data_IF_781796099943
#
_entry.id   IF_781796099943
#
_cell.length_a   1.000
_cell.length_b   1.000
_cell.length_c   1.000
_cell.angle_alpha   90.00
_cell.angle_beta   90.00
_cell.angle_gamma   90.00
#
_symmetry.space_group_name_H-M   'P 1'
#
loop_
_entity.id
_entity.type
_entity.pdbx_description
1 polymer ?
#
# COMPACT_ATOMS: atom_id res chain seq x y z
N UNK A 1 6.88 -42.04 15.48
CA UNK A 1 7.67 -40.58 15.74
C UNK A 1 5.92 -40.00 15.40
N UNK A 2 5.70 -38.98 16.54
CA UNK A 2 4.68 -37.96 16.60
C UNK A 2 5.02 -36.58 15.81
N UNK A 3 4.29 -36.55 14.25
CA UNK A 3 4.45 -35.31 13.57
C UNK A 3 3.64 -34.19 14.43
N UNK A 4 4.27 -33.40 15.24
CA UNK A 4 3.77 -32.44 15.29
C UNK A 4 3.12 -31.67 15.03
N UNK A 5 1.66 -30.88 14.44
CA UNK A 5 0.94 -30.56 13.82
C UNK A 5 1.33 -28.99 14.34
N UNK A 6 2.04 -28.79 13.69
CA UNK A 6 2.83 -26.96 14.56
C UNK A 6 2.56 -26.49 13.07
N UNK A 7 1.32 -26.64 12.19
CA UNK A 7 1.36 -26.06 11.40
C UNK A 7 1.34 -24.47 11.63
N UNK A 8 2.33 -23.75 11.84
CA UNK A 8 2.68 -22.37 11.69
C UNK A 8 1.87 -21.72 10.19
N UNK A 9 1.24 -21.53 10.50
CA UNK A 9 0.25 -20.42 9.71
C UNK A 9 1.01 -19.02 10.27
N UNK A 10 2.24 -19.14 9.58
CA UNK A 10 2.98 -17.96 9.95
C UNK A 10 2.69 -16.68 9.21
N UNK A 11 1.40 -16.11 9.46
CA UNK A 11 0.99 -15.04 8.35
C UNK A 11 2.34 -13.88 8.17
N UNK A 12 3.10 -14.42 7.14
CA UNK A 12 4.30 -13.37 7.01
C UNK A 12 3.46 -12.29 6.38
N UNK A 13 3.79 -10.88 7.06
CA UNK A 13 3.54 -9.80 7.20
C UNK A 13 5.28 -9.03 6.58
N UNK A 14 5.03 -7.95 5.69
CA UNK A 14 6.27 -7.09 6.02
C UNK A 14 5.80 -5.77 5.71
N UNK A 15 6.49 -4.77 6.09
CA UNK A 15 6.21 -3.36 6.35
C UNK A 15 6.26 -2.91 4.81
N UNK A 16 6.25 -1.65 4.65
CA UNK A 16 6.10 -0.78 3.19
C UNK A 16 6.16 0.18 3.72
N UNK A 17 7.03 1.33 3.22
CA UNK A 17 6.72 2.52 3.09
C UNK A 17 6.44 3.02 2.29
N UNK A 18 4.77 3.45 1.65
CA UNK A 18 4.16 3.67 0.48
C UNK A 18 4.49 5.66 0.96
N UNK A 19 4.72 6.06 -0.20
CA UNK A 19 5.24 7.10 -0.91
C UNK A 19 4.51 7.74 -1.97
N UNK A 20 4.09 9.39 -1.22
CA UNK A 20 3.34 9.90 -2.69
C UNK A 20 3.59 11.41 -2.70
N UNK A 21 3.76 11.78 -3.93
CA UNK A 21 3.63 13.03 -4.50
C UNK A 21 1.91 13.65 -5.00
N UNK A 22 1.60 15.03 -4.10
CA UNK A 22 -0.15 15.46 -4.39
C UNK A 22 -0.34 15.73 -5.82
N UNK A 23 0.38 16.11 -6.40
CA UNK A 23 0.69 16.82 -7.49
C UNK A 23 0.55 15.72 -8.68
N UNK A 24 1.27 14.56 -8.40
CA UNK A 24 1.55 13.73 -8.92
C UNK A 24 -0.17 12.35 -9.28
N UNK A 25 -0.66 12.23 -7.76
CA UNK A 25 -1.59 11.45 -7.70
C UNK A 25 -2.73 12.55 -8.38
N UNK A 26 -2.84 14.08 -8.71
CA UNK A 26 -3.70 14.22 -8.69
C UNK A 26 -4.29 14.31 -10.43
N UNK A 27 -2.96 14.73 -11.13
CA UNK A 27 -2.48 14.68 -12.31
C UNK A 27 -2.73 13.09 -12.74
N UNK A 28 -2.87 12.21 -12.50
CA UNK A 28 -3.48 10.57 -12.53
C UNK A 28 -4.61 10.54 -12.53
N UNK A 29 -5.20 10.85 -11.03
CA UNK A 29 -6.78 11.20 -10.73
C UNK A 29 -7.30 11.72 -12.00
N UNK A 30 -7.18 13.21 -12.98
CA UNK A 30 -7.33 13.66 -13.73
C UNK A 30 -7.24 12.93 -14.87
N UNK A 31 -6.24 12.19 -15.08
CA UNK A 31 -6.55 11.27 -16.67
C UNK A 31 -7.36 10.30 -16.47
N UNK A 32 -7.05 9.47 -14.91
CA UNK A 32 -8.08 8.43 -15.23
C UNK A 32 -9.78 8.59 -15.18
N UNK A 33 -10.05 9.46 -14.92
CA UNK A 33 -11.21 9.83 -14.79
C UNK A 33 -12.06 10.11 -16.26
N UNK A 34 -10.95 10.59 -17.28
CA UNK A 34 -11.12 10.48 -18.35
C UNK A 34 -10.97 9.19 -19.58
N UNK A 35 -10.43 8.35 -19.00
CA UNK A 35 -10.28 6.66 -19.34
C UNK A 35 -11.07 5.48 -18.77
N UNK A 36 -12.34 5.86 -18.37
CA UNK A 36 -12.88 5.03 -17.46
C UNK A 36 -12.47 4.15 -16.71
N UNK A 37 -11.35 4.55 -16.17
CA UNK A 37 -10.68 3.62 -15.25
C UNK A 37 -10.86 3.84 -13.72
N UNK A 38 -12.64 3.67 -13.39
CA UNK A 38 -13.18 3.56 -12.36
C UNK A 38 -12.68 3.65 -10.84
N UNK A 39 -11.96 2.04 -11.56
CA UNK A 39 -11.25 1.35 -10.19
C UNK A 39 -9.87 2.37 -9.51
N UNK A 40 -9.21 2.59 -10.35
CA UNK A 40 -8.13 3.41 -10.55
C UNK A 40 -8.39 4.92 -9.53
N UNK A 41 -9.26 5.36 -9.70
CA UNK A 41 -9.83 6.67 -9.38
C UNK A 41 -10.19 6.37 -7.86
N UNK A 42 -10.81 5.48 -7.76
CA UNK A 42 -11.25 5.19 -6.36
C UNK A 42 -9.96 4.77 -5.51
N UNK A 43 -8.76 3.84 -5.97
CA UNK A 43 -8.22 3.41 -5.13
C UNK A 43 -6.73 4.48 -5.13
N UNK A 44 -6.48 5.70 -6.00
CA UNK A 44 -5.93 6.16 -5.93
C UNK A 44 -6.47 8.01 -4.47
N UNK A 45 -7.80 7.92 -5.08
CA UNK A 45 -8.51 8.80 -4.31
C UNK A 45 -8.02 8.28 -2.32
N UNK A 46 -8.35 6.87 -2.15
CA UNK A 46 -8.43 6.02 -0.58
C UNK A 46 -6.94 6.63 -0.42
N UNK A 47 -5.85 6.31 -1.19
CA UNK A 47 -4.62 6.73 -0.61
C UNK A 47 -3.95 8.00 -0.20
N UNK A 48 -4.68 8.65 -1.80
CA UNK A 48 -4.21 9.94 -0.85
C UNK A 48 -5.38 10.95 0.45
N UNK A 49 -6.08 10.04 0.18
CA UNK A 49 -7.12 10.82 1.68
C UNK A 49 -6.69 9.73 2.67
N UNK A 50 -5.97 9.01 2.86
CA UNK A 50 -5.65 8.33 3.84
C UNK A 50 -3.85 8.83 4.16
N UNK A 51 -3.27 8.92 3.29
CA UNK A 51 -1.84 9.83 3.27
C UNK A 51 -2.03 11.07 4.02
N UNK A 52 -3.13 11.89 3.68
CA UNK A 52 -3.46 13.18 4.21
C UNK A 52 -4.08 12.80 6.11
N UNK A 53 -4.72 12.25 6.37
CA UNK A 53 -5.17 12.00 7.50
C UNK A 53 -3.75 11.52 8.70
N UNK A 54 -3.42 9.99 7.94
CA UNK A 54 -2.31 9.93 9.00
C UNK A 54 -1.31 9.52 8.19
N UNK A 55 -0.69 10.19 7.64
CA UNK A 55 0.49 10.22 6.87
C UNK A 55 1.38 10.72 7.20
N UNK A 56 2.83 10.98 7.22
CA UNK A 56 3.63 11.77 7.62
C UNK A 56 4.03 12.71 6.12
N UNK A 57 4.76 14.05 6.12
CA UNK A 57 5.22 14.80 5.31
C UNK A 57 6.98 14.46 5.52
N UNK A 58 7.45 14.78 4.13
CA UNK A 58 8.70 14.83 4.34
C UNK A 58 9.02 15.81 2.79
N UNK A 59 10.35 16.30 3.20
CA UNK A 59 11.03 17.26 2.08
C UNK A 59 12.07 16.35 1.17
N UNK A 60 11.72 16.33 0.06
CA UNK A 60 12.79 15.66 -0.66
C UNK A 60 13.50 16.81 -2.05
N UNK A 61 14.28 17.30 -1.49
CA UNK A 61 14.98 18.37 -2.56
C UNK A 61 14.09 19.87 -1.46
N UNK A 62 13.40 20.65 -2.87
CA UNK A 62 12.28 21.32 -2.63
C UNK A 62 10.97 21.11 -2.89
N UNK A 63 10.70 19.93 -2.94
CA UNK A 63 9.51 19.03 -3.12
C UNK A 63 8.77 17.95 -1.81
N UNK A 64 7.66 18.49 -1.39
CA UNK A 64 6.88 17.96 -0.70
C UNK A 64 6.17 16.83 -0.55
N UNK A 65 6.76 15.56 -0.33
CA UNK A 65 5.96 14.07 -0.26
C UNK A 65 5.21 13.81 1.06
N UNK A 66 4.55 13.02 0.60
CA UNK A 66 3.48 11.91 1.53
C UNK A 66 3.82 10.63 2.05
N UNK A 67 4.23 10.26 3.29
CA UNK A 67 4.60 9.02 3.51
C UNK A 67 3.93 8.41 4.12
N UNK A 68 3.62 6.78 4.46
CA UNK A 68 2.92 6.16 5.52
C UNK A 68 3.73 4.91 5.63
N UNK A 69 3.53 4.40 6.74
CA UNK A 69 4.29 2.78 7.18
C UNK A 69 2.96 1.61 6.75
N UNK A 70 2.90 1.31 6.28
CA UNK A 70 1.86 0.02 6.04
C UNK A 70 2.07 -1.58 6.22
N UNK A 71 1.93 -1.93 7.26
CA UNK A 71 1.75 -3.65 7.43
C UNK A 71 1.43 -4.24 6.11
N UNK A 72 1.89 -4.88 5.16
CA UNK A 72 1.00 -6.04 4.52
C UNK A 72 1.21 -7.58 4.68
N UNK A 73 0.20 -8.18 4.15
CA UNK A 73 0.45 -9.78 4.60
C UNK A 73 0.73 -10.34 3.24
N UNK A 74 2.40 -11.00 3.56
CA UNK A 74 3.07 -11.69 2.07
C UNK A 74 2.63 -13.27 2.04
N UNK A 75 1.43 -13.43 2.10
CA UNK A 75 0.45 -15.08 1.77
C UNK A 75 -0.11 -15.17 -0.07
N UNK A 76 -0.32 -16.27 0.27
CA UNK A 76 -1.53 -16.35 -0.86
C UNK A 76 -2.78 -15.23 -0.36
N UNK A 77 -3.06 -14.54 -0.78
CA UNK A 77 -4.44 -13.32 -0.84
C UNK A 77 -5.96 -14.50 -0.87
N UNK A 78 -6.25 -14.84 0.26
CA UNK A 78 -7.59 -15.56 -0.04
C UNK A 78 -8.72 -14.35 -1.06
N UNK A 79 -8.50 -13.61 -1.49
CA UNK A 79 -9.34 -12.14 -2.10
C UNK A 79 -9.19 -12.70 -3.20
N UNK A 80 -7.81 -12.21 -3.76
CA UNK A 80 -7.27 -12.23 -4.95
C UNK A 80 -5.79 -13.39 -5.34
N UNK A 81 -6.51 -14.06 -6.60
CA UNK A 81 -5.57 -15.01 -6.82
C UNK A 81 -4.26 -14.42 -7.73
N UNK A 82 -3.55 -15.20 -8.01
CA UNK A 82 -2.61 -15.01 -8.97
C UNK A 82 -3.42 -14.68 -10.38
N UNK A 83 -4.26 -15.05 -10.59
CA UNK A 83 -5.28 -14.77 -11.91
C UNK A 83 -5.68 -13.77 -12.53
N UNK A 84 -5.87 -13.06 -11.25
CA UNK A 84 -6.57 -11.70 -11.35
C UNK A 84 -5.87 -10.45 -12.46
N UNK A 85 -6.67 -9.62 -13.59
CA UNK A 85 -6.30 -9.14 -14.56
C UNK A 85 -6.11 -7.59 -14.19
N UNK A 86 -4.55 -6.75 -14.03
CA UNK A 86 -4.88 -6.26 -13.43
C UNK A 86 -5.54 -4.88 -14.45
N UNK A 87 -6.18 -4.76 -15.59
CA UNK A 87 -7.08 -4.51 -16.74
C UNK A 87 -8.26 -4.41 -16.48
N UNK A 88 -8.96 -5.84 -15.24
CA UNK A 88 -10.02 -5.73 -14.59
C UNK A 88 -9.73 -4.80 -13.10
N UNK A 89 -9.09 -5.07 -12.29
CA UNK A 89 -9.02 -3.54 -11.43
C UNK A 89 -9.26 -2.40 -11.63
N UNK A 90 -8.33 -2.05 -12.43
CA UNK A 90 -8.65 -0.88 -13.39
C UNK A 90 -9.96 -0.45 -13.62
N UNK A 91 -10.97 -1.19 -14.27
CA UNK A 91 -12.33 -0.65 -14.46
C UNK A 91 -13.23 -1.49 -13.68
N UNK A 92 -13.01 -1.99 -12.66
CA UNK A 92 -13.89 -2.33 -10.96
C UNK A 92 -14.33 -1.17 -10.14
N UNK A 93 -15.80 -1.05 -10.40
CA UNK A 93 -16.02 -0.32 -8.89
C UNK A 93 -15.92 -0.46 -8.25
N UNK A 94 -15.30 0.01 -7.12
CA UNK A 94 -14.87 -0.39 -5.64
C UNK A 94 -15.82 0.13 -4.35
N UNK A 95 -16.69 0.90 -5.20
CA UNK A 95 -17.75 1.99 -4.38
C UNK A 95 -18.58 1.49 -3.06
N UNK A 96 -18.80 0.08 -3.03
CA UNK A 96 -19.37 -0.64 -2.18
C UNK A 96 -18.56 -1.70 -1.42
N UNK A 97 -17.42 -1.54 -1.46
CA UNK A 97 -15.57 -1.79 -0.38
C UNK A 97 -15.73 -1.13 0.69
N UNK A 98 -15.10 -1.42 1.86
CA UNK A 98 -14.73 -0.99 2.97
C UNK A 98 -13.22 -0.56 2.86
N UNK A 99 -12.99 -0.01 3.62
CA UNK A 99 -11.54 0.83 4.04
C UNK A 99 -10.95 -0.55 4.17
N UNK A 100 -11.27 -1.79 4.99
CA UNK A 100 -10.35 -2.99 5.19
C UNK A 100 -9.40 -3.36 3.48
N UNK A 101 -10.96 -4.18 2.96
CA UNK A 101 -11.02 -4.25 1.46
C UNK A 101 -10.34 -3.57 0.52
N UNK A 102 -10.28 -2.16 0.49
CA UNK A 102 -9.64 -1.34 -0.52
C UNK A 102 -7.93 -1.63 -0.36
N UNK A 103 -7.93 -1.69 1.27
CA UNK A 103 -6.61 -1.77 1.62
C UNK A 103 -5.48 -3.23 1.26
N UNK A 104 -6.64 -4.30 1.14
CA UNK A 104 -6.70 -5.54 0.91
C UNK A 104 -6.26 -5.67 -0.98
N UNK A 105 -6.90 -4.85 -1.74
CA UNK A 105 -6.63 -4.61 -3.01
C UNK A 105 -4.77 -3.71 -3.22
N UNK A 106 -4.85 -3.03 -2.47
CA UNK A 106 -3.40 -1.87 -2.57
C UNK A 106 -2.77 -3.22 -2.46
N UNK A 107 -2.62 -3.53 -1.33
CA UNK A 107 -1.48 -5.12 -0.30
C UNK A 107 -1.07 -5.88 -1.82
N UNK A 108 -2.60 -6.39 -2.63
CA UNK A 108 -2.25 -7.33 -3.89
C UNK A 108 -1.38 -6.72 -4.83
N UNK A 109 -1.86 -4.94 -5.02
CA UNK A 109 -1.50 -4.58 -6.03
C UNK A 109 0.05 -4.15 -5.71
N UNK A 110 0.72 -3.58 -4.08
CA UNK A 110 2.06 -3.60 -4.23
C UNK A 110 2.68 -4.74 -3.63
N UNK A 111 2.12 -6.08 -3.55
CA UNK A 111 3.35 -7.46 -3.20
C UNK A 111 3.09 -7.92 -4.53
N UNK A 112 1.94 -7.81 -4.72
CA UNK A 112 1.88 -9.22 -6.57
C UNK A 112 1.94 -8.30 -7.69
N UNK A 113 1.20 -7.30 -7.56
CA UNK A 113 1.48 -6.81 -9.05
C UNK A 113 2.33 -6.01 -9.10
N UNK A 114 4.06 -6.02 -8.70
CA UNK A 114 5.01 -5.41 -8.85
C UNK A 114 5.17 -4.24 -9.02
N UNK A 115 4.20 -3.20 -8.37
CA UNK A 115 4.16 -1.97 -8.17
C UNK A 115 4.22 -1.13 -9.18
N UNK A 116 3.26 -1.88 -10.57
CA UNK A 116 3.38 -1.00 -12.26
C UNK A 116 1.95 -0.71 -11.82
N UNK A 117 1.29 -0.75 -10.76
CA UNK A 117 -0.80 -0.06 -10.85
C UNK A 117 -1.00 1.07 -10.23
N UNK A 118 -0.07 1.21 -8.98
CA UNK A 118 -0.76 2.33 -8.51
C UNK A 118 0.12 3.77 -8.80
N UNK A 119 -0.62 4.21 -9.78
CA UNK A 119 0.41 5.22 -10.49
C UNK A 119 0.66 6.67 -9.77
N UNK A 120 1.81 6.92 -9.27
CA UNK A 120 2.37 8.27 -8.57
C UNK A 120 2.13 7.61 -7.28
N UNK A 121 2.60 6.27 -6.51
CA UNK A 121 2.71 5.75 -5.34
C UNK A 121 3.79 4.94 -5.38
N UNK A 122 4.56 5.23 -4.51
CA UNK A 122 5.82 4.35 -4.47
C UNK A 122 5.99 3.32 -3.26
N UNK A 123 5.99 2.11 -3.32
CA UNK A 123 6.01 1.27 -2.18
C UNK A 123 7.69 0.85 -1.99
N UNK A 124 7.86 0.76 -0.71
CA UNK A 124 9.46 0.46 -0.28
C UNK A 124 9.06 -0.42 1.03
N UNK A 125 9.40 -1.58 0.38
CA UNK A 125 9.72 -2.72 1.39
C UNK A 125 10.86 -2.24 2.21
N UNK A 126 10.51 -1.96 3.72
CA UNK A 126 11.00 -2.26 4.99
C UNK A 126 11.09 -3.17 6.33
N UNK A 127 12.65 -3.18 6.65
CA UNK A 127 11.78 -3.91 7.60
C UNK A 127 11.04 -3.08 9.07
N UNK A 128 10.30 -3.42 10.10
CA UNK A 128 9.24 -2.86 11.23
C UNK A 128 10.78 -1.70 11.38
N UNK A 129 10.11 -0.45 11.28
CA UNK A 129 11.50 0.97 11.53
C UNK A 129 11.51 0.66 13.10
N UNK A 130 12.24 0.40 13.79
CA UNK A 130 12.18 0.19 14.74
C UNK A 130 12.20 1.85 15.17
N UNK A 131 11.19 2.38 15.74
CA UNK A 131 12.21 3.69 16.90
C UNK A 131 12.96 3.46 17.70
N UNK A 132 14.65 3.21 17.41
CA UNK A 132 15.37 3.20 17.97
C UNK A 132 15.96 4.25 18.86
N UNK A 133 15.05 4.74 19.48
CA UNK A 133 14.89 5.93 20.64
C UNK A 133 15.93 5.21 21.66
N UNK A 134 16.65 4.65 21.16
CA UNK A 134 17.41 3.49 22.71
C UNK A 134 18.28 4.95 23.23
N UNK A 135 17.84 5.19 24.95
CA UNK A 135 17.94 5.76 25.42
C UNK A 135 19.64 4.98 25.94
N UNK A 136 20.55 6.40 25.09
CA UNK A 136 21.61 6.01 24.78
C UNK A 136 22.38 5.46 26.80
N UNK A 137 22.75 4.79 27.07
CA UNK A 137 22.88 4.67 28.48
C UNK A 137 24.23 5.25 28.69
N UNK A 138 24.97 6.29 28.45
CA UNK A 138 25.91 6.91 28.54
C UNK A 138 25.46 8.79 28.23
N UNK A 139 24.00 9.03 28.61
CA UNK A 139 22.76 9.89 29.19
C UNK A 139 22.88 9.99 30.77
N UNK A 140 23.64 9.32 31.47
CA UNK A 140 23.41 9.01 33.13
C UNK A 140 24.74 9.31 33.99
#
# INVERSE_FOLDING_TARGET
>A
MKIRCDFVTNSSSTSFILTAKEDIIDANLNHFKKTDKIGLVQLLTFVKDELKKTGHTTRINDEEYYFTVKKFNIGKSVFLDDSINPDEISRTDFSKLSNEELWDIINWIVVKGQSQDLYGVGATQTTDPKCDCEEDARDL
#
